data_IF_224749568907
#
_entry.id   IF_224749568907
#
_cell.length_a   1.000
_cell.length_b   1.000
_cell.length_c   1.000
_cell.angle_alpha   90.00
_cell.angle_beta   90.00
_cell.angle_gamma   90.00
#
_symmetry.space_group_name_H-M   'P 1'
#
loop_
_entity.id
_entity.type
_entity.pdbx_description
1 polymer ?
#
# COMPACT_ATOMS: atom_id res chain seq x y z
N UNK A 1 -32.05 35.80 -10.78
CA UNK A 1 -31.50 34.96 -9.59
C UNK A 1 -30.31 33.93 -9.73
N UNK A 2 -29.34 34.00 -9.85
CA UNK A 2 -28.35 32.20 -10.58
C UNK A 2 -28.28 32.38 -9.02
N UNK A 3 -28.53 30.70 -8.90
CA UNK A 3 -28.43 30.11 -7.89
C UNK A 3 -26.59 29.59 -7.73
N UNK A 4 -26.35 30.46 -6.30
CA UNK A 4 -24.88 30.42 -5.96
C UNK A 4 -24.07 28.93 -5.91
N UNK A 5 -24.64 28.02 -5.48
CA UNK A 5 -24.03 26.84 -5.79
C UNK A 5 -24.03 25.47 -6.91
N UNK A 6 -24.04 26.92 -7.75
CA UNK A 6 -23.61 26.13 -9.24
C UNK A 6 -22.27 26.29 -9.46
N UNK A 7 -21.39 26.56 -9.18
CA UNK A 7 -19.91 27.22 -8.90
C UNK A 7 -19.08 26.03 -7.73
N UNK A 8 -19.33 24.48 -7.90
CA UNK A 8 -18.83 24.09 -8.10
C UNK A 8 -18.79 22.93 -9.27
N UNK A 9 -18.39 23.60 -10.45
CA UNK A 9 -18.14 23.54 -11.95
C UNK A 9 -16.63 22.85 -11.30
N UNK A 10 -16.96 21.57 -11.77
CA UNK A 10 -15.49 20.75 -12.05
C UNK A 10 -14.46 21.17 -12.15
N UNK A 11 -13.54 21.67 -11.66
CA UNK A 11 -11.92 22.57 -12.05
C UNK A 11 -11.36 21.41 -13.09
N UNK A 12 -10.77 22.18 -14.36
CA UNK A 12 -10.03 21.24 -14.95
C UNK A 12 -9.29 20.95 -13.96
N UNK A 13 -8.80 19.52 -13.93
CA UNK A 13 -7.21 19.15 -13.33
C UNK A 13 -6.18 20.05 -14.39
N UNK A 14 -5.88 20.94 -13.35
CA UNK A 14 -4.69 21.50 -13.79
C UNK A 14 -2.76 21.07 -13.78
N UNK A 15 -2.46 20.24 -12.81
CA UNK A 15 -1.37 19.33 -12.56
C UNK A 15 -1.58 18.04 -12.47
N UNK A 16 -0.51 17.60 -12.35
CA UNK A 16 -0.50 15.89 -11.89
C UNK A 16 -0.61 15.71 -11.05
N UNK A 17 -1.09 16.21 -9.86
CA UNK A 17 -1.59 16.26 -8.58
C UNK A 17 -3.33 16.23 -8.34
N UNK A 18 -3.99 16.92 -9.37
CA UNK A 18 -5.20 16.97 -9.01
C UNK A 18 -5.85 16.09 -9.83
N UNK A 19 -5.02 14.93 -10.60
CA UNK A 19 -5.77 13.70 -11.22
C UNK A 19 -4.60 12.30 -10.55
N UNK A 20 -3.54 12.25 -10.02
CA UNK A 20 -2.84 11.55 -9.66
C UNK A 20 -3.86 10.32 -9.19
N UNK A 21 -4.57 10.54 -8.00
CA UNK A 21 -5.19 9.48 -7.39
C UNK A 21 -6.51 8.78 -8.76
N UNK A 22 -6.34 9.51 -9.98
CA UNK A 22 -6.98 8.61 -11.05
C UNK A 22 -6.41 7.78 -11.86
N UNK A 23 -4.75 8.32 -11.62
CA UNK A 23 -3.57 7.71 -12.54
C UNK A 23 -3.34 6.36 -11.61
N UNK A 24 -2.77 7.00 -10.13
CA UNK A 24 -2.14 5.77 -9.26
C UNK A 24 -2.94 3.86 -9.53
N UNK A 25 -4.39 4.28 -9.81
CA UNK A 25 -4.36 2.49 -9.67
C UNK A 25 -3.87 1.79 -10.97
N UNK A 26 -3.52 2.61 -11.78
CA UNK A 26 -2.98 1.85 -13.45
C UNK A 26 -1.65 1.70 -13.22
N UNK A 27 -1.32 2.22 -12.23
CA UNK A 27 0.34 2.07 -11.62
C UNK A 27 1.02 0.71 -11.00
N UNK A 28 1.27 -0.73 -12.08
CA UNK A 28 0.89 -1.47 -11.59
C UNK A 28 2.79 -2.18 -10.72
N UNK A 29 3.44 -1.73 -11.37
CA UNK A 29 4.73 -2.54 -10.69
C UNK A 29 5.25 -1.90 -9.49
N UNK A 30 5.28 -2.57 -8.71
CA UNK A 30 5.20 -2.60 -6.61
C UNK A 30 6.60 -1.54 -6.56
N UNK A 31 7.61 -1.56 -7.39
CA UNK A 31 8.71 -0.47 -7.67
C UNK A 31 8.67 1.25 -7.79
N UNK A 32 7.91 0.59 -8.80
CA UNK A 32 7.07 2.30 -9.47
C UNK A 32 6.18 2.78 -8.53
N UNK A 33 4.92 1.98 -7.85
CA UNK A 33 4.67 2.45 -6.65
C UNK A 33 5.44 2.73 -5.73
N UNK A 34 6.42 2.08 -5.03
CA UNK A 34 7.15 2.65 -4.21
C UNK A 34 8.09 4.23 -4.31
N UNK A 35 8.56 4.39 -5.61
CA UNK A 35 8.91 5.68 -6.23
C UNK A 35 7.74 6.60 -5.94
N UNK A 36 6.71 6.17 -6.50
CA UNK A 36 6.13 7.15 -6.63
C UNK A 36 5.46 7.84 -5.36
N UNK A 37 5.27 6.89 -4.51
CA UNK A 37 5.01 7.14 -2.63
C UNK A 37 5.73 8.34 -2.20
N UNK A 38 7.28 8.15 -2.91
CA UNK A 38 8.30 9.30 -2.42
C UNK A 38 7.90 10.57 -2.72
N UNK A 39 7.40 11.33 -3.78
CA UNK A 39 7.49 12.09 -4.64
C UNK A 39 6.81 13.12 -3.90
N UNK A 40 5.54 13.11 -3.02
CA UNK A 40 4.61 14.39 -2.28
C UNK A 40 4.10 13.41 -1.53
N UNK A 41 3.04 14.24 -0.10
CA UNK A 41 2.42 14.02 0.96
C UNK A 41 1.08 13.29 -0.24
N UNK A 42 0.51 14.10 -1.36
CA UNK A 42 -0.45 13.79 -2.45
C UNK A 42 -0.27 12.41 -2.68
N UNK A 43 0.82 11.82 -3.37
CA UNK A 43 1.34 10.93 -4.31
C UNK A 43 1.24 9.99 -2.66
N UNK A 44 1.95 9.90 -2.17
CA UNK A 44 2.25 8.84 -0.77
C UNK A 44 0.13 8.74 -0.45
N UNK A 45 -0.81 9.54 -0.41
CA UNK A 45 -1.97 9.67 -0.04
C UNK A 45 -2.46 8.38 -1.31
N UNK A 46 -2.56 8.83 -2.59
CA UNK A 46 -2.90 8.19 -3.36
C UNK A 46 -2.75 6.65 -3.47
N UNK A 47 -1.20 6.76 -3.44
CA UNK A 47 -0.88 5.05 -3.29
C UNK A 47 -1.31 4.76 -2.44
N UNK A 48 -1.67 4.99 -1.06
CA UNK A 48 -1.63 4.46 -0.01
C UNK A 48 -3.52 3.69 -0.14
N UNK A 49 -4.33 4.63 -0.41
CA UNK A 49 -5.58 4.52 -0.57
C UNK A 49 -5.86 3.64 -2.38
N UNK A 50 -5.28 3.29 -2.81
CA UNK A 50 -5.18 2.55 -4.21
C UNK A 50 -4.00 1.39 -3.92
N UNK A 51 -3.25 0.91 -3.06
CA UNK A 51 -2.52 -0.20 -3.87
C UNK A 51 -3.25 -1.36 -3.11
N UNK A 52 -3.76 -2.22 -4.40
CA UNK A 52 -4.13 -3.45 -4.09
C UNK A 52 -3.49 -4.80 -3.52
N UNK A 53 -2.29 -4.78 -3.97
CA UNK A 53 -1.27 -5.72 -2.97
C UNK A 53 -0.49 -5.49 -2.39
N UNK A 54 0.24 -6.15 -1.38
CA UNK A 54 1.54 -5.78 -0.66
C UNK A 54 2.34 -7.26 -0.33
N UNK A 55 3.41 -7.38 -0.60
CA UNK A 55 3.80 -8.71 0.05
C UNK A 55 4.98 -8.35 0.82
N UNK A 56 4.52 -8.67 1.86
CA UNK A 56 5.89 -8.47 2.99
C UNK A 56 6.79 -10.08 2.92
N UNK A 57 8.00 -9.65 3.00
CA UNK A 57 9.40 -10.97 2.39
C UNK A 57 9.77 -11.39 4.11
N UNK A 58 9.39 -10.99 4.86
CA UNK A 58 9.67 -11.33 6.40
C UNK A 58 8.08 -10.65 7.05
N UNK A 59 6.95 -11.33 7.67
CA UNK A 59 6.31 -11.12 8.61
C UNK A 59 6.51 -10.65 9.60
N UNK A 60 7.96 -10.54 10.55
CA UNK A 60 8.05 -9.85 11.37
C UNK A 60 9.07 -8.43 11.10
N UNK A 61 9.44 -8.00 10.07
CA UNK A 61 9.74 -6.82 9.41
C UNK A 61 8.62 -6.05 9.81
N UNK A 62 7.75 -5.71 10.44
CA UNK A 62 6.58 -4.73 10.83
C UNK A 62 5.73 -5.06 11.57
N UNK A 63 4.73 -4.48 12.45
CA UNK A 63 4.21 -4.46 13.27
C UNK A 63 2.81 -4.55 12.13
N UNK A 64 1.66 -5.58 12.05
CA UNK A 64 0.32 -5.50 11.34
C UNK A 64 -0.15 -3.82 11.36
N UNK A 65 -0.19 -3.52 12.45
CA UNK A 65 -1.09 -2.13 12.25
C UNK A 65 -0.07 -0.87 11.49
N UNK A 66 0.89 -1.00 11.47
CA UNK A 66 1.59 -0.69 10.75
C UNK A 66 1.02 -0.88 8.99
N UNK A 67 0.76 -2.03 8.68
CA UNK A 67 0.63 -2.27 7.00
C UNK A 67 -0.73 -2.15 6.78
N UNK A 68 -1.98 -1.92 8.09
CA UNK A 68 -2.92 -1.34 7.76
C UNK A 68 -3.46 -0.20 7.78
N UNK A 69 -2.75 0.89 8.76
CA UNK A 69 -2.75 2.41 8.70
C UNK A 69 -2.06 2.70 7.32
N UNK A 70 -1.10 1.99 6.71
CA UNK A 70 0.00 2.64 5.69
C UNK A 70 -1.53 2.14 4.16
N UNK A 71 -2.19 1.01 4.03
CA UNK A 71 -2.74 0.27 3.05
C UNK A 71 -4.25 -0.22 3.75
N UNK A 72 -5.14 1.15 3.63
CA UNK A 72 -6.02 0.54 4.56
C UNK A 72 -7.21 -0.30 3.55
N UNK A 73 -7.31 0.46 2.46
CA UNK A 73 -7.70 -0.97 1.52
C UNK A 73 -7.04 -1.90 0.45
N UNK A 74 -6.59 -2.59 1.59
CA UNK A 74 -5.74 -3.72 0.81
C UNK A 74 -6.50 -4.80 0.30
N UNK A 75 -6.59 -4.97 -0.46
CA UNK A 75 -7.12 -6.62 -0.81
C UNK A 75 -6.63 -7.67 -1.40
N UNK A 76 -5.02 -7.95 -1.32
CA UNK A 76 -4.59 -9.39 -1.42
C UNK A 76 -3.14 -8.74 -0.53
N UNK A 77 -2.55 -9.66 0.48
CA UNK A 77 -1.26 -9.89 1.10
C UNK A 77 -0.82 -11.33 0.94
N UNK A 78 0.30 -11.08 0.75
CA UNK A 78 1.43 -11.88 0.84
C UNK A 78 2.65 -12.04 2.03
N UNK A 79 2.53 -12.85 2.97
CA UNK A 79 3.50 -12.99 4.07
C UNK A 79 4.23 -14.50 3.70
N UNK A 80 5.43 -13.58 4.16
CA UNK A 80 6.41 -14.80 4.39
C UNK A 80 7.08 -14.63 5.59
N UNK A 81 7.10 -16.19 6.17
CA UNK A 81 7.08 -16.48 7.78
C UNK A 81 8.32 -17.17 7.15
N UNK A 82 8.62 -18.60 7.46
CA UNK A 82 9.79 -19.18 7.24
C UNK A 82 11.02 -18.96 6.52
N UNK A 83 12.49 -18.43 6.68
CA UNK A 83 13.05 -18.67 6.19
C UNK A 83 13.49 -19.79 5.13
N UNK A 84 14.09 -19.28 4.02
CA UNK A 84 13.82 -20.49 2.53
C UNK A 84 15.04 -21.80 3.49
N UNK A 85 15.62 -21.19 4.38
CA UNK A 85 16.66 -22.65 5.06
C UNK A 85 15.62 -23.90 5.50
N UNK A 86 14.47 -23.21 6.50
CA UNK A 86 13.68 -24.51 7.24
C UNK A 86 13.19 -25.18 5.86
N UNK A 87 13.17 -24.74 4.78
CA UNK A 87 12.57 -26.28 3.50
C UNK A 87 13.79 -26.88 3.41
N UNK A 88 14.70 -26.87 4.48
CA UNK A 88 16.38 -27.91 4.30
C UNK A 88 16.70 -28.04 5.43
N UNK A 89 15.43 -28.16 6.47
CA UNK A 89 15.42 -28.73 7.89
C UNK A 89 16.43 -27.82 8.84
N UNK A 90 17.06 -26.51 8.46
CA UNK A 90 17.87 -26.15 8.91
C UNK A 90 17.84 -25.25 10.22
N UNK A 91 16.42 -25.09 10.54
CA UNK A 91 15.31 -24.14 11.18
C UNK A 91 14.58 -25.04 12.39
N UNK A 92 14.89 -24.84 13.20
CA UNK A 92 14.32 -25.35 15.14
C UNK A 92 12.22 -25.36 14.42
N UNK A 93 11.91 -26.54 14.46
CA UNK A 93 10.15 -26.38 14.16
C UNK A 93 9.48 -25.44 15.01
N UNK A 94 10.11 -24.95 16.56
CA UNK A 94 9.69 -24.18 17.40
C UNK A 94 10.07 -22.46 16.98
N UNK A 95 10.52 -22.51 15.61
CA UNK A 95 11.26 -21.12 15.23
C UNK A 95 9.60 -19.97 15.49
N UNK A 96 10.02 -18.75 15.95
CA UNK A 96 8.74 -18.20 16.67
C UNK A 96 8.83 -16.98 15.55
N UNK A 97 8.16 -17.44 14.25
CA UNK A 97 8.06 -16.53 13.36
C UNK A 97 6.22 -15.79 12.97
N UNK A 98 5.98 -15.41 13.99
CA UNK A 98 4.63 -15.15 14.20
C UNK A 98 4.08 -14.87 13.38
N UNK A 99 3.31 -16.49 12.75
CA UNK A 99 1.71 -16.07 12.61
C UNK A 99 0.48 -16.67 13.72
N UNK A 100 0.77 -16.70 14.83
CA UNK A 100 -0.33 -16.97 16.08
C UNK A 100 -0.77 -15.46 16.14
N UNK A 101 -1.94 -15.26 16.66
CA UNK A 101 -2.33 -13.91 17.11
C UNK A 101 -1.88 -14.61 18.52
N UNK A 102 -1.56 -13.67 19.42
CA UNK A 102 -1.15 -13.91 20.66
C UNK A 102 -2.50 -13.22 21.90
#
# INVERSE_FOLDING_TARGET
MEDPDNKKLRSTPRNADDVISLVMPYVTDPKDRESASLVNRTWLRADSETRYHVTMALCYASAPDRLTRRFPNLRSLKLKGKPRAAMFNLIPDNWEGSLLPG
#
